data_IF_385233021847
#
_entry.id   IF_385233021847
#
_cell.length_a   1.000
_cell.length_b   1.000
_cell.length_c   1.000
_cell.angle_alpha   90.00
_cell.angle_beta   90.00
_cell.angle_gamma   90.00
#
_symmetry.space_group_name_H-M   'P 1'
#
loop_
_entity.id
_entity.type
_entity.pdbx_description
1 polymer ?
#
# COMPACT_ATOMS: atom_id res chain seq x y z
N UNK A 1 3.55 11.28 2.40
CA UNK A 1 4.70 11.68 3.44
C UNK A 1 5.96 12.36 2.54
N UNK A 2 6.76 11.08 1.46
CA UNK A 2 7.49 11.24 0.57
C UNK A 2 7.61 12.81 -0.10
N UNK A 3 6.12 13.42 -0.70
CA UNK A 3 5.86 14.44 -1.56
C UNK A 3 5.81 15.77 -0.61
N UNK A 4 5.55 15.67 0.87
CA UNK A 4 6.07 16.60 1.75
C UNK A 4 6.97 16.98 2.01
N UNK A 5 8.16 15.75 2.13
CA UNK A 5 9.66 15.88 2.51
C UNK A 5 10.20 16.88 1.31
N UNK A 6 10.02 15.82 0.24
CA UNK A 6 10.64 16.44 -1.51
C UNK A 6 10.27 17.92 -1.54
N UNK A 7 8.70 18.49 -1.24
CA UNK A 7 7.89 19.96 -1.56
C UNK A 7 8.86 20.47 -0.26
N UNK A 8 9.34 20.19 0.56
CA UNK A 8 9.67 20.91 1.98
C UNK A 8 11.04 22.00 1.72
N UNK A 9 11.81 20.32 0.94
CA UNK A 9 13.14 20.27 0.91
C UNK A 9 13.41 20.72 -0.83
N UNK A 10 12.53 21.12 -1.61
CA UNK A 10 12.90 21.33 -3.01
C UNK A 10 13.74 22.13 -3.52
N UNK A 11 14.76 22.13 -4.07
CA UNK A 11 15.96 22.84 -4.45
C UNK A 11 17.33 22.86 -3.42
N UNK A 12 17.17 22.35 -2.17
CA UNK A 12 18.01 22.46 -1.23
C UNK A 12 19.38 20.79 -1.68
N UNK A 13 19.93 21.13 -2.48
CA UNK A 13 21.26 20.16 -1.96
C UNK A 13 21.81 20.10 -1.48
N UNK A 14 21.70 20.38 -0.33
CA UNK A 14 22.37 19.47 0.71
C UNK A 14 21.58 18.43 1.71
N UNK A 15 20.00 18.41 1.20
CA UNK A 15 19.37 17.38 2.00
C UNK A 15 19.30 16.54 0.82
N UNK A 16 19.24 15.18 0.87
CA UNK A 16 19.14 13.73 0.39
C UNK A 16 17.79 13.38 0.89
N UNK A 17 17.21 12.47 -0.10
CA UNK A 17 15.84 11.87 0.35
C UNK A 17 15.47 10.65 -0.39
N UNK A 18 15.99 9.89 0.37
CA UNK A 18 15.85 8.42 -0.26
C UNK A 18 14.24 7.52 0.03
N UNK A 19 13.87 6.79 -0.48
CA UNK A 19 12.50 6.13 -0.17
C UNK A 19 12.68 4.92 -0.90
N UNK A 20 12.10 3.98 -0.35
CA UNK A 20 11.91 2.44 -0.24
C UNK A 20 10.16 2.12 -0.77
N UNK A 21 9.29 1.41 -1.81
CA UNK A 21 8.14 1.17 -1.44
C UNK A 21 8.05 -0.28 -1.75
N UNK A 22 7.53 -0.95 -0.49
CA UNK A 22 7.56 -2.43 -0.68
C UNK A 22 6.52 -2.80 -1.06
N UNK A 23 6.36 -3.69 -1.58
CA UNK A 23 4.95 -4.58 -1.86
C UNK A 23 4.74 -5.78 -1.88
N UNK A 24 4.31 -6.70 -1.27
CA UNK A 24 3.95 -8.05 -1.56
C UNK A 24 3.86 -8.36 -2.69
N UNK A 25 3.39 -8.27 -3.53
CA UNK A 25 3.04 -8.65 -4.80
C UNK A 25 4.29 -8.39 -5.69
N UNK A 26 5.38 -8.13 -5.42
CA UNK A 26 6.76 -7.96 -5.98
C UNK A 26 7.86 -8.42 -5.16
N UNK A 27 7.68 -9.65 -4.58
CA UNK A 27 8.61 -10.52 -3.91
C UNK A 27 9.74 -10.74 -4.34
N UNK A 28 9.73 -11.61 -5.74
CA UNK A 28 10.89 -11.64 -6.60
C UNK A 28 12.18 -10.33 -6.89
N UNK A 29 11.65 -9.34 -7.18
CA UNK A 29 12.10 -7.83 -7.43
C UNK A 29 12.41 -7.47 -6.20
N UNK A 30 12.35 -7.86 -5.30
CA UNK A 30 12.89 -7.31 -3.77
C UNK A 30 13.81 -7.89 -2.88
N UNK A 31 14.63 -8.06 -3.44
CA UNK A 31 16.12 -7.96 -3.09
C UNK A 31 16.96 -6.91 -2.67
N UNK A 32 17.74 -7.85 -1.32
CA UNK A 32 18.59 -6.73 -0.67
C UNK A 32 19.78 -5.74 -1.84
N UNK A 33 20.03 -6.13 -3.02
CA UNK A 33 20.39 -5.61 -3.62
C UNK A 33 19.98 -4.45 -4.67
N UNK A 34 18.54 -4.62 -5.13
CA UNK A 34 17.85 -3.57 -5.44
C UNK A 34 17.27 -2.45 -4.55
N UNK A 35 17.00 -3.06 -3.33
CA UNK A 35 16.59 -2.05 -2.40
C UNK A 35 18.28 -0.86 -1.93
N UNK A 36 19.32 -1.47 -2.28
CA UNK A 36 20.45 -0.84 -2.09
C UNK A 36 20.99 0.03 -3.44
N UNK A 37 20.60 -0.22 -4.41
CA UNK A 37 20.59 0.09 -5.36
C UNK A 37 19.82 1.35 -5.74
N UNK A 38 18.10 0.73 -5.52
CA UNK A 38 17.30 2.09 -5.09
C UNK A 38 17.53 2.92 -4.30
N UNK A 39 17.94 2.83 -3.20
CA UNK A 39 18.71 4.10 -2.66
C UNK A 39 19.88 4.83 -2.82
N UNK A 40 20.89 4.25 -3.97
CA UNK A 40 21.92 4.96 -4.10
C UNK A 40 21.53 5.73 -4.98
N UNK A 41 20.74 5.27 -6.24
CA UNK A 41 20.18 6.08 -7.34
C UNK A 41 19.38 7.66 -6.87
N UNK A 42 18.26 6.98 -5.57
CA UNK A 42 17.61 8.01 -5.41
C UNK A 42 18.90 9.32 -4.51
N UNK A 43 20.02 8.89 -4.19
CA UNK A 43 20.47 9.92 -3.27
C UNK A 43 21.27 10.54 -4.47
N UNK A 44 21.88 9.88 -5.67
CA UNK A 44 22.90 10.12 -6.45
C UNK A 44 22.11 11.36 -7.63
N UNK A 45 20.62 10.78 -7.81
CA UNK A 45 19.63 11.98 -8.71
C UNK A 45 19.65 13.08 -8.06
N UNK A 46 19.31 13.72 -7.08
CA UNK A 46 19.65 14.95 -6.26
C UNK A 46 20.73 15.45 -6.00
N UNK A 47 21.79 14.75 -6.64
CA UNK A 47 23.13 15.71 -6.54
C UNK A 47 23.79 16.11 -7.86
N UNK A 48 24.00 17.79 -7.72
CA UNK A 48 24.35 18.39 -8.93
C UNK A 48 25.77 17.87 -9.79
N UNK A 49 26.28 17.10 -9.06
CA UNK A 49 27.62 16.27 -9.34
C UNK A 49 27.48 15.27 -8.88
N UNK A 50 28.00 13.95 -9.60
CA UNK A 50 28.19 12.47 -9.07
C UNK A 50 29.51 12.22 -8.20
N UNK A 51 29.16 11.99 -6.79
CA UNK A 51 30.52 11.79 -6.31
C UNK A 51 31.60 10.81 -6.23
N UNK A 52 32.69 11.32 -6.37
CA UNK A 52 33.64 10.24 -6.99
C UNK A 52 33.95 8.89 -6.66
N UNK A 53 33.51 8.81 -5.52
CA UNK A 53 33.49 7.36 -4.83
C UNK A 53 32.27 6.37 -5.61
N UNK A 54 31.18 6.84 -6.24
CA UNK A 54 30.14 6.43 -6.78
C UNK A 54 30.51 6.13 -8.30
N UNK A 55 31.34 7.21 -8.97
CA UNK A 55 31.56 7.41 -10.45
C UNK A 55 32.89 5.96 -10.47
N UNK A 56 33.77 6.02 -9.77
CA UNK A 56 34.50 5.05 -9.54
C UNK A 56 34.08 3.82 -9.29
N UNK A 57 32.84 3.26 -8.70
CA UNK A 57 32.38 2.38 -7.95
C UNK A 57 31.58 1.96 -9.60
N UNK A 58 30.99 2.98 -10.47
CA UNK A 58 30.09 2.35 -11.39
C UNK A 58 31.29 2.25 -12.91
N UNK A 59 32.52 2.60 -12.41
CA UNK A 59 33.67 2.45 -14.15
C UNK A 59 33.85 0.93 -13.24
N UNK A 60 34.28 0.61 -12.30
CA UNK A 60 34.74 -0.64 -12.22
C UNK A 60 33.92 -1.71 -12.44
N UNK A 61 32.64 -1.62 -12.21
CA UNK A 61 31.64 -2.26 -12.59
C UNK A 61 30.95 -2.66 -13.97
N UNK A 62 30.78 -1.38 -14.32
CA UNK A 62 30.46 -1.41 -15.65
C UNK A 62 31.57 -2.05 -16.79
N UNK A 63 33.02 -1.80 -16.62
CA UNK A 63 33.96 -2.42 -16.91
C UNK A 63 34.38 -3.80 -17.09
N UNK A 64 33.59 -4.84 -16.17
CA UNK A 64 33.88 -6.21 -15.84
C UNK A 64 32.15 -6.68 -15.38
N UNK A 65 31.87 -5.87 -16.09
CA UNK A 65 30.16 -6.44 -16.54
C UNK A 65 29.69 -7.07 -15.18
N UNK A 66 29.77 -6.41 -13.91
CA UNK A 66 28.99 -7.16 -12.87
C UNK A 66 28.22 -6.05 -11.80
N UNK A 67 27.46 -6.01 -11.16
CA UNK A 67 26.75 -5.24 -10.30
C UNK A 67 27.49 -4.99 -9.04
N UNK A 68 27.46 -4.14 -8.41
CA UNK A 68 28.05 -3.79 -7.31
C UNK A 68 27.57 -4.45 -5.97
N UNK A 69 28.13 -5.24 -4.77
CA UNK A 69 28.06 -5.60 -4.13
C UNK A 69 27.06 -4.93 -3.01
N UNK A 70 26.67 -5.41 -1.69
CA UNK A 70 25.76 -4.64 -0.81
C UNK A 70 27.11 -3.75 -0.02
N UNK A 71 27.65 -4.39 0.29
CA UNK A 71 28.90 -3.25 1.19
C UNK A 71 29.75 -2.35 0.37
N UNK A 72 30.06 -2.77 -0.75
CA UNK A 72 30.21 -1.58 -2.28
C UNK A 72 29.35 -0.41 -1.83
N UNK A 73 27.86 -1.05 -2.49
CA UNK A 73 26.91 -0.17 -2.47
C UNK A 73 26.82 0.91 -1.00
N UNK A 74 26.33 -0.04 0.32
CA UNK A 74 26.59 0.84 1.23
C UNK A 74 27.79 1.78 1.64
N UNK A 75 28.64 1.36 1.57
CA UNK A 75 30.33 2.75 1.02
C UNK A 75 29.69 3.75 0.40
N UNK A 76 29.22 3.51 -0.78
CA UNK A 76 29.38 4.22 -1.77
C UNK A 76 28.09 5.51 -1.29
N UNK A 77 26.81 4.78 -0.77
CA UNK A 77 25.78 5.23 0.31
C UNK A 77 26.10 6.54 1.27
N UNK A 78 27.30 5.73 2.44
CA UNK A 78 27.64 6.47 3.29
C UNK A 78 28.49 7.85 2.79
N UNK A 79 29.25 7.97 1.64
CA UNK A 79 30.09 8.87 1.41
C UNK A 79 29.16 10.16 0.50
N UNK A 80 28.20 9.61 -0.49
CA UNK A 80 26.79 10.75 -0.46
C UNK A 80 26.50 11.43 0.75
N UNK A 81 25.92 10.72 2.05
CA UNK A 81 25.90 11.12 2.86
C UNK A 81 26.12 11.99 4.05
N UNK A 82 27.65 11.71 3.92
CA UNK A 82 28.67 12.25 4.64
C UNK A 82 28.96 13.85 4.01
N UNK A 83 28.51 14.21 2.63
CA UNK A 83 28.21 15.19 1.92
C UNK A 83 27.07 16.04 2.38
N UNK A 84 26.29 15.45 2.76
CA UNK A 84 24.77 16.43 3.26
C UNK A 84 24.78 16.92 4.09
N UNK A 85 23.83 17.77 4.65
CA UNK A 85 23.72 18.42 5.67
C UNK A 85 22.55 17.59 6.16
N UNK A 86 21.63 17.30 5.83
CA UNK A 86 20.54 15.98 5.95
C UNK A 86 20.45 14.59 4.86
N UNK A 87 20.21 13.06 5.98
CA UNK A 87 19.66 12.78 5.15
C UNK A 87 18.49 11.82 5.40
N UNK A 88 17.27 11.77 4.59
CA UNK A 88 16.45 10.83 5.07
C UNK A 88 15.80 9.95 3.85
N UNK A 89 16.05 8.78 4.65
CA UNK A 89 15.49 7.33 4.13
C UNK A 89 14.43 7.32 4.79
N UNK A 90 12.96 6.33 3.65
CA UNK A 90 11.85 6.43 3.83
C UNK A 90 11.50 4.93 3.52
N UNK A 91 10.81 4.20 4.29
CA UNK A 91 10.15 2.64 3.75
C UNK A 91 8.58 2.31 3.95
N UNK A 92 8.20 2.14 3.12
CA UNK A 92 6.58 2.50 3.16
C UNK A 92 5.98 1.28 2.28
N UNK A 93 5.06 0.17 2.40
CA UNK A 93 4.77 -0.35 4.28
C UNK A 93 5.98 -1.23 4.30
N UNK A 94 6.91 -1.12 5.21
CA UNK A 94 7.96 -2.09 5.82
C UNK A 94 7.47 -3.57 5.70
N UNK A 95 6.43 -4.06 6.15
CA UNK A 95 5.80 -5.34 6.79
C UNK A 95 5.62 -5.96 5.16
N UNK A 96 5.20 -5.44 4.02
CA UNK A 96 5.23 -6.01 2.98
C UNK A 96 6.54 -6.35 2.51
N UNK A 97 7.94 -6.34 2.76
CA UNK A 97 8.62 -6.50 2.21
C UNK A 97 8.68 -7.80 2.76
N UNK A 98 9.04 -9.02 2.26
CA UNK A 98 9.29 -10.52 2.64
C UNK A 98 10.55 -10.57 3.60
N UNK A 99 10.79 -11.41 4.52
CA UNK A 99 11.77 -11.64 4.95
C UNK A 99 12.32 -13.22 4.69
N UNK A 100 12.05 -14.11 3.25
CA UNK A 100 12.90 -15.11 2.90
C UNK A 100 13.90 -14.87 2.36
N UNK A 101 14.91 -15.19 2.54
CA UNK A 101 16.44 -15.06 2.92
C UNK A 101 16.70 -13.53 3.12
N UNK A 102 15.99 -13.13 4.03
CA UNK A 102 16.54 -12.43 5.25
C UNK A 102 16.83 -10.85 4.87
N UNK A 103 15.99 -10.79 3.55
CA UNK A 103 16.32 -9.03 2.98
C UNK A 103 15.84 -7.91 3.77
N UNK A 104 14.83 -7.88 4.59
CA UNK A 104 14.43 -6.74 4.87
C UNK A 104 15.63 -7.00 6.97
N UNK A 105 15.95 -7.79 7.19
CA UNK A 105 16.92 -7.95 8.02
C UNK A 105 18.54 -7.39 7.50
N UNK A 106 18.97 -7.72 6.75
CA UNK A 106 20.07 -6.73 6.09
C UNK A 106 19.84 -5.74 5.90
N UNK A 107 18.86 -5.15 5.13
CA UNK A 107 18.64 -3.71 5.02
C UNK A 107 18.21 -3.20 6.34
N UNK A 108 17.91 -3.40 7.54
CA UNK A 108 17.23 -2.81 8.66
C UNK A 108 18.82 -2.65 9.24
N UNK A 109 19.84 -3.55 8.96
CA UNK A 109 21.15 -3.14 9.66
C UNK A 109 22.15 -2.62 8.73
N UNK A 110 22.29 -2.87 7.81
CA UNK A 110 22.48 -1.65 6.76
C UNK A 110 21.89 0.03 7.42
N UNK A 111 20.89 0.06 7.01
CA UNK A 111 20.24 1.63 7.18
C UNK A 111 20.74 1.75 8.77
N UNK A 112 20.80 0.82 9.99
CA UNK A 112 21.53 0.93 10.94
C UNK A 112 22.65 1.36 10.97
N UNK A 113 23.40 0.62 10.75
CA UNK A 113 24.83 1.14 10.36
C UNK A 113 24.62 2.72 9.64
N UNK A 114 23.83 3.45 8.74
CA UNK A 114 24.34 4.29 8.53
C UNK A 114 23.55 5.44 9.06
N UNK A 115 22.66 5.14 9.77
CA UNK A 115 22.43 5.74 11.20
C UNK A 115 23.67 6.83 12.46
N UNK A 116 24.28 5.60 12.11
CA UNK A 116 25.73 6.16 12.96
C UNK A 116 26.23 7.83 12.86
N UNK A 117 25.70 8.13 11.30
CA UNK A 117 25.96 9.53 11.32
C UNK A 117 24.67 10.26 11.68
N UNK A 118 25.01 10.82 12.63
CA UNK A 118 23.75 11.81 12.76
C UNK A 118 23.12 12.93 12.20
N UNK A 119 23.20 13.43 10.99
CA UNK A 119 22.41 13.52 9.74
C UNK A 119 21.67 12.78 8.61
N UNK A 120 22.07 11.45 9.45
CA UNK A 120 20.95 10.05 8.64
C UNK A 120 19.47 10.03 9.44
N UNK A 121 18.69 10.29 9.03
CA UNK A 121 17.01 10.42 9.40
C UNK A 121 16.01 9.17 9.16
N UNK A 122 15.69 8.04 9.39
CA UNK A 122 15.10 6.91 9.11
C UNK A 122 13.60 7.06 9.13
N UNK A 123 12.84 6.69 8.46
CA UNK A 123 11.46 6.24 8.60
C UNK A 123 10.79 5.67 8.48
N UNK A 124 9.82 4.71 8.70
CA UNK A 124 9.33 3.26 8.21
C UNK A 124 8.25 3.49 8.34
N UNK A 125 6.81 3.03 7.87
CA UNK A 125 5.46 2.45 7.60
C UNK A 125 5.79 1.35 8.16
N UNK A 126 4.59 0.40 8.94
CA UNK A 126 3.97 -0.96 8.64
C UNK A 126 3.06 -1.34 10.00
N UNK A 127 1.97 -2.33 9.49
CA UNK A 127 1.48 -2.50 10.25
C UNK A 127 1.75 -3.45 11.92
N UNK A 128 0.90 -3.44 12.67
CA UNK A 128 1.70 -3.96 13.95
C UNK A 128 1.94 -5.73 14.21
N UNK A 129 3.17 -5.50 13.37
CA UNK A 129 3.52 -6.97 13.60
C UNK A 129 4.64 -7.17 14.99
N UNK A 130 4.50 -7.75 15.77
CA UNK A 130 5.41 -7.90 16.47
C UNK A 130 6.96 -7.75 16.87
N UNK A 131 7.33 -8.77 15.46
CA UNK A 131 9.00 -8.96 14.71
C UNK A 131 9.80 -7.39 14.32
N UNK A 132 8.73 -6.77 13.98
CA UNK A 132 9.26 -5.72 13.57
C UNK A 132 9.06 -4.19 14.71
N UNK A 133 8.11 -4.47 15.46
CA UNK A 133 8.28 -3.75 16.68
C UNK A 133 9.53 -3.91 17.52
N UNK A 134 9.76 -5.17 17.23
CA UNK A 134 10.97 -5.47 18.33
C UNK A 134 12.30 -4.93 17.91
N UNK A 135 12.75 -4.96 16.43
CA UNK A 135 13.62 -4.49 15.67
C UNK A 135 13.63 -2.75 16.18
N UNK A 136 12.46 -1.95 16.37
CA UNK A 136 12.37 -0.32 16.50
C UNK A 136 12.55 -0.33 17.96
N UNK A 137 12.60 -1.19 18.95
CA UNK A 137 12.52 -0.51 20.54
C UNK A 137 13.25 0.29 20.70
N UNK A 138 13.09 1.19 21.64
CA UNK A 138 13.80 2.25 21.83
C UNK A 138 13.62 3.73 21.20
N UNK A 139 13.51 3.04 19.82
CA UNK A 139 12.96 4.17 19.25
C UNK A 139 11.68 5.21 19.17
N UNK A 140 11.54 6.22 18.56
CA UNK A 140 10.06 7.27 18.12
C UNK A 140 9.39 5.91 17.61
N UNK A 141 7.98 5.60 18.25
CA UNK A 141 7.21 5.28 17.73
C UNK A 141 5.95 6.20 17.42
N UNK A 142 4.50 6.30 16.38
CA UNK A 142 3.75 6.91 16.25
C UNK A 142 2.72 5.75 15.78
N UNK A 143 1.97 5.33 16.80
CA UNK A 143 0.96 4.46 16.89
C UNK A 143 -0.85 5.08 15.68
N UNK A 144 -1.16 5.02 14.92
CA UNK A 144 -2.18 5.44 13.74
C UNK A 144 -3.05 4.58 13.99
N UNK A 145 -4.59 4.89 14.92
CA UNK A 145 -5.76 4.09 14.90
C UNK A 145 -6.48 5.05 14.49
N UNK A 146 -7.52 4.52 13.75
CA UNK A 146 -8.86 4.98 13.17
C UNK A 146 -9.95 5.07 14.52
N UNK A 147 -10.67 6.24 14.88
CA UNK A 147 -11.34 5.90 15.69
C UNK A 147 -12.54 5.41 15.24
N UNK A 148 -13.44 5.20 15.79
CA UNK A 148 -15.42 4.76 15.47
C UNK A 148 -15.72 5.80 14.74
N UNK A 149 -15.46 7.30 15.05
CA UNK A 149 -16.24 8.41 14.45
C UNK A 149 -15.45 8.76 13.07
N UNK A 150 -13.93 8.20 13.06
CA UNK A 150 -13.30 8.53 11.79
C UNK A 150 -13.59 7.67 10.62
N UNK A 151 -13.96 6.37 11.21
CA UNK A 151 -14.63 5.23 10.05
C UNK A 151 -16.10 5.36 9.73
N UNK A 152 -16.93 6.11 10.77
CA UNK A 152 -18.27 6.79 10.49
C UNK A 152 -18.02 7.56 9.32
N UNK A 153 -17.62 8.42 9.34
CA UNK A 153 -17.01 9.95 9.07
C UNK A 153 -16.76 9.74 7.30
N UNK A 154 -15.10 8.60 7.33
CA UNK A 154 -14.86 7.86 5.85
C UNK A 154 -16.10 6.92 5.00
N UNK A 155 -16.89 6.15 5.92
CA UNK A 155 -18.26 5.57 5.54
C UNK A 155 -19.12 6.82 4.72
N UNK A 156 -19.80 7.87 5.47
CA UNK A 156 -20.53 8.58 5.22
C UNK A 156 -19.99 9.45 3.94
N UNK A 157 -18.79 10.10 3.63
CA UNK A 157 -18.26 10.75 2.67
C UNK A 157 -18.30 9.12 1.75
N UNK A 158 -17.91 8.17 1.70
CA UNK A 158 -17.80 6.99 0.68
C UNK A 158 -19.42 6.86 0.12
N UNK A 159 -20.07 6.88 0.74
CA UNK A 159 -21.50 6.56 0.17
C UNK A 159 -22.23 7.89 -0.24
N UNK A 160 -21.43 8.73 -0.30
CA UNK A 160 -21.98 10.19 -0.50
C UNK A 160 -21.31 10.46 -2.19
N UNK A 161 -20.18 9.87 -2.23
CA UNK A 161 -19.58 9.57 -3.36
C UNK A 161 -20.32 8.44 -4.27
N UNK A 162 -20.71 8.00 -4.12
CA UNK A 162 -21.36 6.40 -4.74
C UNK A 162 -22.68 6.99 -5.33
N UNK A 163 -23.28 6.86 -6.22
CA UNK A 163 -24.42 7.48 -7.09
C UNK A 163 -25.11 6.30 -6.28
N UNK A 164 -26.17 6.59 -5.20
CA UNK A 164 -27.34 6.00 -4.93
C UNK A 164 -28.26 6.14 -6.18
N UNK A 165 -28.43 4.98 -6.79
CA UNK A 165 -29.89 4.85 -7.22
C UNK A 165 -31.65 4.66 -6.14
N UNK A 166 -31.85 5.64 -5.80
CA UNK A 166 -33.05 5.89 -5.10
C UNK A 166 -34.15 6.01 -6.13
N UNK A 167 -34.53 4.59 -5.86
CA UNK A 167 -36.21 4.46 -6.07
C UNK A 167 -36.69 5.09 -5.30
N UNK A 168 -37.29 6.32 -5.45
CA UNK A 168 -38.41 6.89 -5.41
C UNK A 168 -39.51 6.53 -5.54
N UNK A 169 -40.45 5.55 -5.03
CA UNK A 169 -41.60 5.29 -4.97
C UNK A 169 -42.33 6.56 -4.48
N UNK A 170 -42.99 7.52 -5.27
CA UNK A 170 -43.84 8.65 -5.37
C UNK A 170 -45.29 8.23 -4.75
N UNK A 171 -45.33 7.97 -3.91
CA UNK A 171 -46.53 7.51 -3.69
C UNK A 171 -47.63 8.89 -3.49
N UNK A 172 -48.18 8.88 -4.63
CA UNK A 172 -49.33 10.10 -5.28
C UNK A 172 -49.92 9.49 -6.27
N UNK A 173 -50.94 8.61 -6.20
CA UNK A 173 -52.17 8.23 -6.79
C UNK A 173 -52.24 8.31 -8.33
N UNK A 174 -52.87 7.41 -8.50
CA UNK A 174 -53.91 6.90 -9.31
C UNK A 174 -53.15 6.05 -10.45
N UNK A 175 -53.28 4.79 -10.58
CA UNK A 175 -53.30 3.45 -11.98
C UNK A 175 -53.21 4.45 -13.57
N UNK A 176 -52.20 3.87 -14.16
CA UNK A 176 -52.39 3.37 -15.42
C UNK A 176 -51.44 2.30 -15.69
N UNK A 177 -52.16 1.53 -16.83
CA UNK A 177 -50.84 0.64 -16.97
C UNK A 177 -50.43 0.27 -18.26
N UNK A 178 -49.41 0.63 -18.46
CA UNK A 178 -48.81 1.00 -19.81
C UNK A 178 -48.37 3.05 -20.17
N UNK A 179 -46.88 2.72 -19.48
CA UNK A 179 -45.77 3.35 -19.93
C UNK A 179 -44.64 2.84 -19.46
N UNK A 180 -43.19 2.95 -20.42
CA UNK A 180 -42.41 2.26 -19.56
C UNK A 180 -41.39 3.20 -19.15
N UNK A 181 -41.18 2.55 -18.09
CA UNK A 181 -40.50 3.72 -16.67
C UNK A 181 -39.08 3.20 -17.65
N UNK A 182 -38.19 4.07 -18.18
CA UNK A 182 -36.89 4.38 -18.82
C UNK A 182 -35.83 4.36 -17.45
N UNK A 183 -35.90 2.66 -17.46
CA UNK A 183 -34.73 2.89 -16.13
C UNK A 183 -33.65 3.09 -16.99
N UNK A 184 -32.98 4.34 -16.78
CA UNK A 184 -31.63 4.23 -16.85
C UNK A 184 -30.30 4.85 -16.03
N UNK A 185 -30.22 3.55 -15.55
CA UNK A 185 -29.15 2.88 -14.68
C UNK A 185 -27.71 3.08 -15.76
N UNK A 186 -26.89 4.54 -15.71
CA UNK A 186 -25.86 4.46 -15.94
C UNK A 186 -24.86 3.72 -15.27
N UNK A 187 -24.35 2.53 -16.69
CA UNK A 187 -23.23 1.68 -16.37
C UNK A 187 -21.93 2.57 -15.73
N UNK A 188 -22.16 2.39 -14.54
CA UNK A 188 -20.47 2.34 -13.92
C UNK A 188 -19.42 1.52 -13.57
N UNK A 189 -18.44 1.10 -14.31
CA UNK A 189 -17.94 -0.27 -13.81
C UNK A 189 -17.63 -0.23 -12.30
N UNK A 190 -17.69 -0.94 -11.57
CA UNK A 190 -17.76 -1.10 -10.03
C UNK A 190 -16.03 -1.14 -9.57
N UNK A 191 -15.74 -0.49 -9.40
CA UNK A 191 -13.67 -0.44 -8.97
C UNK A 191 -14.04 0.31 -7.17
N UNK A 192 -13.07 -0.55 -6.63
CA UNK A 192 -13.04 -0.13 -4.89
C UNK A 192 -13.65 -0.45 -4.30
N UNK A 193 -13.83 -1.39 -3.87
CA UNK A 193 -14.07 -2.15 -2.03
C UNK A 193 -14.46 -1.52 -1.39
N UNK A 194 -15.99 -1.31 -0.84
CA UNK A 194 -17.14 -1.42 0.14
C UNK A 194 -17.20 -3.29 0.53
N UNK A 195 -17.13 -3.40 2.05
CA UNK A 195 -17.84 -4.71 2.01
C UNK A 195 -19.17 -4.59 1.32
N UNK A 196 -19.29 -6.15 0.74
CA UNK A 196 -20.19 -6.16 -0.31
C UNK A 196 -21.46 -6.64 0.38
N UNK A 197 -21.65 -6.27 1.83
CA UNK A 197 -23.06 -6.43 2.64
C UNK A 197 -23.82 -5.35 2.45
N UNK A 198 -23.58 -4.30 1.82
CA UNK A 198 -24.36 -2.83 1.78
C UNK A 198 -25.11 -3.05 0.26
N UNK A 199 -24.22 -3.26 -0.91
CA UNK A 199 -24.95 -3.32 -2.37
C UNK A 199 -26.72 -4.26 -2.49
N UNK A 200 -26.98 -4.63 -1.51
CA UNK A 200 -28.19 -5.13 -1.46
C UNK A 200 -29.42 -4.64 -0.78
N UNK A 201 -28.65 -3.44 0.04
CA UNK A 201 -29.17 -2.74 1.20
C UNK A 201 -29.90 -1.51 0.09
N UNK A 202 -31.41 -1.55 0.00
CA UNK A 202 -32.14 -0.69 -0.47
C UNK A 202 -32.67 0.54 0.19
N UNK A 203 -32.95 0.20 1.57
CA UNK A 203 -33.16 1.45 2.37
C UNK A 203 -32.14 1.85 3.58
N UNK A 204 -31.97 3.63 3.79
CA UNK A 204 -31.20 3.88 4.96
C UNK A 204 -31.30 3.03 6.30
N UNK A 205 -32.58 2.07 6.66
CA UNK A 205 -32.48 1.47 7.88
C UNK A 205 -31.95 0.02 7.95
N UNK A 206 -31.89 -0.62 6.76
CA UNK A 206 -31.24 -1.84 6.17
C UNK A 206 -29.41 -1.62 5.68
N UNK A 207 -29.23 -0.47 5.97
CA UNK A 207 -27.78 -0.68 5.62
C UNK A 207 -27.40 0.35 6.90
N UNK A 208 -28.08 0.77 8.08
CA UNK A 208 -27.80 1.45 9.07
C UNK A 208 -27.51 -0.01 10.08
N UNK A 209 -28.30 -0.82 10.04
CA UNK A 209 -28.69 -2.42 10.94
C UNK A 209 -27.30 -2.76 10.20
N UNK A 210 -26.98 -3.49 8.76
CA UNK A 210 -25.95 -4.27 8.23
C UNK A 210 -24.44 -3.10 8.41
N UNK A 211 -24.38 -2.33 9.19
CA UNK A 211 -23.32 -1.13 9.35
C UNK A 211 -23.11 -1.74 10.79
N UNK A 212 -24.14 -1.71 11.49
CA UNK A 212 -24.34 -2.14 13.23
C UNK A 212 -23.85 -3.38 13.25
N UNK A 213 -24.12 -4.26 12.91
CA UNK A 213 -23.90 -5.80 12.85
C UNK A 213 -22.74 -6.30 11.79
N UNK A 214 -21.82 -5.02 11.54
CA UNK A 214 -20.39 -5.75 11.05
C UNK A 214 -19.36 -5.93 12.13
N UNK A 215 -18.50 -7.23 11.73
CA UNK A 215 -17.80 -8.48 12.70
C UNK A 215 -16.74 -6.75 13.37
N UNK A 216 -16.64 -6.73 14.82
CA UNK A 216 -16.15 -6.00 15.08
C UNK A 216 -14.53 -7.05 16.12
N UNK A 217 -13.23 -6.35 15.91
CA UNK A 217 -12.05 -7.33 16.46
C UNK A 217 -11.56 -7.44 15.73
N UNK A 218 -10.56 -8.72 16.36
CA UNK A 218 -9.26 -9.12 15.32
C UNK A 218 -10.22 -10.58 14.56
N UNK A 219 -10.99 -10.82 15.35
CA UNK A 219 -11.91 -11.98 14.28
C UNK A 219 -12.71 -11.43 13.44
N UNK A 220 -13.04 -9.93 13.10
CA UNK A 220 -13.76 -9.72 11.91
C UNK A 220 -14.05 -9.84 10.56
N UNK A 221 -12.14 -10.11 10.13
CA UNK A 221 -11.45 -10.32 8.69
C UNK A 221 -12.16 -11.74 8.78
N UNK A 222 -11.85 -12.28 9.44
CA UNK A 222 -12.33 -14.04 8.72
C UNK A 222 -13.82 -14.05 8.66
N UNK A 223 -14.31 -13.57 9.75
CA UNK A 223 -15.98 -13.60 9.57
C UNK A 223 -16.51 -12.97 8.29
N UNK A 224 -15.92 -11.94 7.70
CA UNK A 224 -16.20 -10.99 6.64
C UNK A 224 -15.92 -11.76 5.47
N UNK A 225 -14.74 -12.73 5.30
CA UNK A 225 -14.39 -13.66 4.46
C UNK A 225 -15.42 -14.62 4.27
N UNK A 226 -15.69 -15.41 5.69
CA UNK A 226 -16.58 -16.56 5.65
C UNK A 226 -17.74 -16.34 5.07
N UNK A 227 -18.55 -14.87 6.06
CA UNK A 227 -19.87 -14.72 4.90
C UNK A 227 -19.91 -14.13 3.26
N UNK A 228 -18.66 -13.84 2.43
CA UNK A 228 -18.47 -13.43 1.70
C UNK A 228 -18.58 -14.77 0.61
N UNK A 229 -17.84 -16.27 1.49
CA UNK A 229 -17.78 -17.02 0.87
C UNK A 229 -18.93 -17.97 0.66
N UNK A 230 -19.72 -17.71 1.91
CA UNK A 230 -21.39 -18.09 1.75
C UNK A 230 -21.92 -17.79 1.08
N UNK A 231 -21.63 -16.07 0.61
CA UNK A 231 -23.13 -15.78 -0.45
C UNK A 231 -22.22 -16.33 -1.34
N UNK A 232 -21.18 -16.41 -2.09
CA UNK A 232 -20.84 -17.08 -3.39
C UNK A 232 -21.20 -18.67 -3.60
N UNK A 233 -21.38 -19.15 -2.37
CA UNK A 233 -21.73 -20.73 -2.39
C UNK A 233 -23.51 -20.78 -2.18
N UNK A 234 -24.03 -19.81 -2.18
CA UNK A 234 -25.59 -19.49 -2.18
C UNK A 234 -25.92 -19.19 -3.65
N UNK A 235 -24.80 -18.62 -4.57
CA UNK A 235 -25.74 -18.05 -5.86
C UNK A 235 -25.97 -19.64 -6.88
N UNK A 236 -27.08 -18.83 -7.69
CA UNK A 236 -26.97 -19.96 -9.01
C UNK A 236 -25.64 -20.71 -9.48
N UNK A 237 -26.02 -22.11 -9.57
CA UNK A 237 -24.95 -22.87 -9.66
C UNK A 237 -24.24 -22.34 -11.20
N UNK A 238 -24.38 -21.79 -12.12
CA UNK A 238 -23.90 -21.22 -12.94
C UNK A 238 -22.68 -20.52 -12.75
N UNK A 239 -23.41 -19.51 -11.76
CA UNK A 239 -22.51 -17.18 -11.19
C UNK A 239 -21.49 -18.33 -9.91
N UNK A 240 -22.28 -19.60 -9.35
CA UNK A 240 -21.19 -19.94 -8.15
C UNK A 240 -20.25 -20.78 -8.72
N UNK A 241 -20.30 -21.50 -10.09
CA UNK A 241 -18.83 -22.36 -11.02
C UNK A 241 -17.89 -21.13 -11.51
N UNK A 242 -18.75 -19.90 -11.91
CA UNK A 242 -17.97 -18.67 -12.76
C UNK A 242 -17.00 -18.01 -11.53
N UNK A 243 -17.67 -17.98 -9.61
CA UNK A 243 -17.01 -17.43 -9.15
C UNK A 243 -16.08 -17.89 -8.23
N UNK A 244 -16.12 -19.58 -8.44
CA UNK A 244 -15.24 -20.14 -7.88
C UNK A 244 -13.44 -20.48 -9.15
N UNK A 245 -13.86 -20.38 -10.06
CA UNK A 245 -13.31 -20.18 -11.22
C UNK A 245 -12.16 -18.99 -11.12
N UNK A 246 -12.83 -17.75 -11.09
CA UNK A 246 -12.14 -16.55 -11.18
C UNK A 246 -11.11 -16.33 -9.89
N UNK A 247 -12.17 -16.92 -8.21
CA UNK A 247 -11.34 -16.80 -7.39
C UNK A 247 -9.80 -18.05 -7.65
N UNK A 248 -10.30 -18.91 -8.26
CA UNK A 248 -8.54 -19.52 -8.41
C UNK A 248 -7.82 -19.22 -9.45
N UNK A 249 -8.50 -18.63 -10.72
CA UNK A 249 -7.46 -17.77 -11.11
C UNK A 249 -6.63 -16.51 -10.35
N UNK A 250 -7.30 -16.16 -9.58
CA UNK A 250 -6.83 -14.89 -8.51
C UNK A 250 -5.84 -15.38 -7.47
N UNK A 251 -6.09 -16.75 -7.39
CA UNK A 251 -5.29 -17.34 -6.08
C UNK A 251 -4.04 -17.88 -6.75
N UNK A 252 -4.25 -18.37 -7.75
CA UNK A 252 -3.48 -19.70 -8.29
C UNK A 252 -2.35 -18.85 -9.70
N UNK A 253 -2.91 -17.44 -9.55
CA UNK A 253 -2.18 -16.27 -10.24
C UNK A 253 -0.13 -16.20 -10.17
N UNK A 254 0.47 -16.82 -10.83
CA UNK A 254 1.76 -16.38 -10.69
C UNK A 254 2.22 -14.80 -10.82
N UNK A 255 1.41 -14.08 -12.19
CA UNK A 255 1.52 -12.64 -11.41
C UNK A 255 0.38 -12.12 -11.57
N UNK A 256 0.68 -10.23 -11.24
CA UNK A 256 -0.94 -9.70 -11.92
C UNK A 256 -1.74 -9.92 -12.59
N UNK A 257 -3.35 -10.26 -12.51
CA UNK A 257 -3.79 -9.59 -13.79
C UNK A 257 -3.96 -8.77 -14.38
N UNK A 258 -3.80 -8.25 -15.35
CA UNK A 258 -4.31 -7.01 -16.04
C UNK A 258 -5.22 -6.63 -16.69
N UNK A 259 -6.19 -6.18 -15.88
CA UNK A 259 -7.74 -6.30 -16.11
C UNK A 259 -8.06 -5.17 -17.53
#
# INVERSE_FOLDING_TARGET
MTNNLQQRFQGDKKVGIAYVYCNYKRQPEQTIHHFMESLLKKLVQQQPNLPEPVSTLYSRHMEKRTSPSVAGTSTAIRSIVHGLARAFIVMDPLDECTDTNKPRSILLEEIANLQVQPNTHFFATSRFIPDIKAKFRGMANLEIRATDADVQAYLENKISETPVCVFTQSSAGRRNPGRNSKISCWNVPSRKTSPSGLSDKVTAKDVNIALRDLPKGSGALEITYTQALERIKGQNPGFRRLAEAVLSWIVCAPRQLTI
#
